data_IF_992079192578
#
_entry.id   IF_992079192578
#
_cell.length_a   1.000
_cell.length_b   1.000
_cell.length_c   1.000
_cell.angle_alpha   90.00
_cell.angle_beta   90.00
_cell.angle_gamma   90.00
#
_symmetry.space_group_name_H-M   'P 1'
#
loop_
_entity.id
_entity.type
_entity.pdbx_description
1 polymer ?
#
# COMPACT_ATOMS: atom_id res chain seq x y z
N UNK A 1 20.71 -6.62 9.86
CA UNK A 1 19.40 -6.95 9.84
C UNK A 1 18.85 -5.94 11.13
N UNK A 2 18.21 -5.13 11.05
CA UNK A 2 18.07 -4.39 12.16
C UNK A 2 16.36 -5.07 12.64
N UNK A 3 16.62 -5.16 13.63
CA UNK A 3 15.46 -5.30 14.84
C UNK A 3 13.98 -5.07 14.64
N UNK A 4 13.40 -5.78 14.98
CA UNK A 4 11.66 -5.25 14.72
C UNK A 4 11.62 -3.93 15.08
N UNK A 5 12.04 -3.26 16.56
CA UNK A 5 12.04 -2.15 16.97
C UNK A 5 12.62 -1.46 15.98
N UNK A 6 13.64 -1.63 15.62
CA UNK A 6 14.29 -0.61 14.80
C UNK A 6 13.53 -0.28 13.79
N UNK A 7 13.17 -1.25 12.91
CA UNK A 7 12.34 -1.18 11.58
C UNK A 7 11.05 -0.42 11.77
N UNK A 8 10.59 -0.59 12.85
CA UNK A 8 8.93 0.47 13.69
C UNK A 8 9.69 1.74 13.83
N UNK A 9 10.58 2.33 14.27
CA UNK A 9 11.50 3.19 14.76
C UNK A 9 11.59 4.26 13.59
N UNK A 10 12.59 3.78 12.70
CA UNK A 10 12.19 3.87 11.05
C UNK A 10 11.15 4.30 10.48
N UNK A 11 10.08 3.30 10.42
CA UNK A 11 8.71 4.19 10.12
C UNK A 11 8.19 5.00 10.48
N UNK A 12 8.22 5.41 11.94
CA UNK A 12 7.41 6.44 12.22
C UNK A 12 8.75 7.57 12.25
N UNK A 13 9.33 7.94 11.78
CA UNK A 13 10.64 8.90 11.63
C UNK A 13 10.31 9.72 10.27
N UNK A 14 10.09 8.19 9.29
CA UNK A 14 9.54 8.53 7.92
C UNK A 14 8.28 9.42 8.11
N UNK A 15 6.86 8.95 8.78
CA UNK A 15 5.92 9.61 8.95
C UNK A 15 6.13 11.03 9.34
N UNK A 16 6.72 11.08 10.45
CA UNK A 16 6.83 12.74 10.94
C UNK A 16 7.87 13.28 9.85
N UNK A 17 8.87 12.52 8.72
CA UNK A 17 9.24 13.51 8.09
C UNK A 17 8.58 14.08 6.88
N UNK A 18 7.89 13.16 6.32
CA UNK A 18 6.68 12.95 4.68
C UNK A 18 5.77 13.43 5.01
N UNK A 19 4.92 13.74 6.42
CA UNK A 19 3.55 14.33 6.47
C UNK A 19 3.82 15.57 7.06
N UNK A 20 3.25 16.84 5.88
CA UNK A 20 2.36 18.31 6.52
C UNK A 20 1.15 18.39 6.56
N UNK A 21 0.27 19.04 7.37
CA UNK A 21 -0.70 18.93 7.38
C UNK A 21 -1.54 19.56 6.09
N UNK A 22 -0.77 20.19 5.25
CA UNK A 22 -1.19 20.79 3.88
C UNK A 22 -0.97 19.52 2.35
N UNK A 23 -0.30 18.81 2.83
CA UNK A 23 -0.18 17.50 1.91
C UNK A 23 -0.92 16.10 2.05
N UNK A 24 -1.59 15.96 3.44
CA UNK A 24 -1.73 14.88 3.77
C UNK A 24 -3.18 14.22 2.88
N UNK A 25 -3.80 15.03 2.05
CA UNK A 25 -4.72 14.79 0.92
C UNK A 25 -4.04 14.11 -0.25
N UNK A 26 -3.11 15.11 -0.65
CA UNK A 26 -2.51 15.03 -1.43
C UNK A 26 -1.70 13.96 -1.79
N UNK A 27 -1.15 13.62 -1.13
CA UNK A 27 -0.25 12.46 -0.26
C UNK A 27 -1.31 11.25 -0.87
N UNK A 28 -2.15 10.80 0.26
CA UNK A 28 -3.51 10.10 -0.23
C UNK A 28 -3.38 9.84 -1.78
N UNK A 29 -4.21 11.03 -2.30
CA UNK A 29 -4.68 10.91 -3.85
C UNK A 29 -3.08 10.41 -4.31
N UNK A 30 -1.97 10.78 -4.49
CA UNK A 30 -0.91 10.92 -5.15
C UNK A 30 -0.06 9.02 -5.30
N UNK A 31 -0.36 8.79 -3.65
CA UNK A 31 -0.08 7.64 -3.49
C UNK A 31 -0.60 6.60 -4.32
N UNK A 32 -2.00 6.82 -3.22
CA UNK A 32 -3.06 5.72 -4.25
C UNK A 32 -2.98 5.67 -5.27
N UNK A 33 -3.23 7.17 -6.61
CA UNK A 33 -2.96 6.78 -8.00
C UNK A 33 -1.80 5.94 -8.35
N UNK A 34 -0.82 6.37 -8.29
CA UNK A 34 0.74 5.61 -8.05
C UNK A 34 0.61 4.07 -7.72
N UNK A 35 0.71 3.64 -6.75
CA UNK A 35 0.09 2.23 -6.37
C UNK A 35 -0.88 1.83 -7.16
N UNK A 36 -2.41 2.52 -8.04
CA UNK A 36 -2.96 1.80 -9.15
C UNK A 36 -2.42 1.65 -10.56
N UNK A 37 -2.02 2.56 -11.08
CA UNK A 37 -1.38 2.52 -12.10
C UNK A 37 -0.29 1.38 -12.42
N UNK A 38 0.50 1.57 -11.14
CA UNK A 38 1.68 0.52 -10.97
C UNK A 38 1.05 -1.21 -11.32
N UNK A 39 -0.43 -1.11 -10.57
CA UNK A 39 -0.86 -2.35 -10.12
C UNK A 39 -1.17 -2.63 -11.67
N UNK A 40 -1.92 -1.78 -12.24
CA UNK A 40 -2.57 -1.84 -13.80
C UNK A 40 -1.54 -2.07 -14.56
N UNK A 41 -0.61 -1.87 -14.46
CA UNK A 41 0.85 -2.17 -15.31
C UNK A 41 1.69 -3.62 -15.19
N UNK A 42 1.85 -3.84 -13.59
CA UNK A 42 2.34 -5.11 -13.67
C UNK A 42 1.05 -6.23 -13.93
N UNK A 43 -0.10 -6.19 -14.34
CA UNK A 43 -1.59 -7.15 -14.74
C UNK A 43 -0.67 -7.29 -15.74
N UNK A 44 -0.99 -5.97 -16.26
CA UNK A 44 -0.59 -6.10 -18.12
C UNK A 44 0.39 -6.96 -18.45
N UNK A 45 1.71 -6.67 -17.85
CA UNK A 45 2.82 -7.47 -18.34
C UNK A 45 2.66 -9.07 -17.70
N UNK A 46 1.98 -9.38 -16.50
CA UNK A 46 1.72 -10.85 -16.43
C UNK A 46 0.77 -11.08 -17.84
N UNK A 47 -0.45 -10.45 -17.68
CA UNK A 47 -0.81 -10.67 -19.23
C UNK A 47 -0.40 -11.20 -20.26
N UNK A 48 0.29 -10.20 -20.34
CA UNK A 48 0.86 -9.98 -21.95
C UNK A 48 1.63 -11.26 -21.95
N UNK A 49 3.18 -11.74 -20.83
CA UNK A 49 3.78 -12.65 -20.66
C UNK A 49 3.20 -13.74 -20.77
N UNK A 50 1.18 -14.15 -20.04
CA UNK A 50 0.59 -15.32 -20.36
C UNK A 50 0.21 -15.72 -21.75
N UNK A 51 -0.18 -14.39 -22.28
CA UNK A 51 -0.64 -14.70 -24.03
C UNK A 51 -0.06 -15.35 -24.45
N UNK A 52 1.22 -14.38 -24.97
CA UNK A 52 2.34 -14.87 -26.30
C UNK A 52 3.48 -16.33 -25.74
N UNK A 53 3.17 -16.29 -24.23
CA UNK A 53 3.96 -17.51 -23.88
C UNK A 53 2.98 -18.83 -24.44
N UNK A 54 1.38 -18.54 -24.74
CA UNK A 54 0.38 -19.60 -25.17
C UNK A 54 0.59 -19.05 -26.85
N UNK A 55 0.72 -18.26 -27.41
CA UNK A 55 0.41 -17.91 -28.75
C UNK A 55 2.26 -18.92 -29.35
N UNK A 56 3.32 -18.67 -28.93
CA UNK A 56 4.03 -19.25 -28.95
C UNK A 56 4.63 -20.67 -28.91
N UNK A 57 3.57 -21.55 -27.71
CA UNK A 57 3.32 -22.69 -27.86
C UNK A 57 2.60 -23.53 -29.12
N UNK A 58 1.86 -22.58 -29.74
CA UNK A 58 1.19 -23.19 -30.86
C UNK A 58 1.65 -23.27 -31.94
N UNK A 59 1.63 -24.62 -32.89
CA UNK A 59 2.49 -25.09 -34.02
C UNK A 59 2.47 -24.37 -35.38
N UNK A 60 1.12 -23.12 -35.11
CA UNK A 60 0.80 -21.90 -36.21
C UNK A 60 0.39 -20.99 -35.93
N UNK A 61 2.10 -20.22 -35.43
CA UNK A 61 2.13 -18.98 -35.29
C UNK A 61 2.54 -18.65 -36.16
N UNK A 62 1.49 -17.05 -36.37
CA UNK A 62 1.27 -16.07 -37.28
C UNK A 62 2.71 -15.28 -37.73
N UNK A 63 3.17 -15.75 -38.42
CA UNK A 63 4.44 -14.79 -39.37
C UNK A 63 5.15 -13.94 -38.16
N UNK A 64 6.18 -14.14 -37.43
CA UNK A 64 7.02 -13.46 -36.46
C UNK A 64 6.11 -12.19 -35.85
N UNK A 65 5.54 -12.71 -34.75
CA UNK A 65 5.04 -11.67 -33.56
C UNK A 65 6.45 -11.31 -33.33
N UNK A 66 6.56 -9.81 -34.16
CA UNK A 66 7.69 -8.21 -33.82
C UNK A 66 6.65 -7.99 -33.15
N UNK A 67 8.01 -7.99 -31.49
CA UNK A 67 7.76 -6.40 -31.03
C UNK A 67 7.54 -4.84 -31.24
N UNK A 68 6.93 -4.08 -31.59
CA UNK A 68 6.25 -3.09 -32.48
C UNK A 68 5.09 -2.23 -31.14
N UNK A 69 4.81 -1.51 -31.93
CA UNK A 69 3.31 -0.77 -31.10
C UNK A 69 1.99 -1.44 -31.24
N UNK A 70 1.89 -1.84 -33.08
CA UNK A 70 0.89 -2.51 -33.44
C UNK A 70 0.63 -3.75 -32.56
N UNK A 71 1.93 -4.47 -32.26
CA UNK A 71 1.24 -6.07 -31.94
C UNK A 71 0.91 -5.28 -30.01
N UNK A 72 1.29 -4.49 -29.36
CA UNK A 72 1.14 -4.29 -27.98
C UNK A 72 -0.56 -3.61 -28.10
N UNK A 73 -1.10 -2.83 -29.54
CA UNK A 73 -2.35 -2.36 -29.52
C UNK A 73 -3.13 -3.17 -29.72
N UNK A 74 -2.69 -4.25 -30.33
CA UNK A 74 -3.56 -5.90 -30.58
C UNK A 74 -3.85 -6.52 -29.40
N UNK A 75 -3.30 -6.58 -28.88
CA UNK A 75 -3.01 -7.55 -27.52
C UNK A 75 -3.79 -6.64 -26.21
N UNK A 76 -3.78 -5.77 -25.97
CA UNK A 76 -4.53 -4.59 -25.67
C UNK A 76 -6.11 -4.64 -25.60
N UNK A 77 -6.37 -4.31 -27.18
CA UNK A 77 -7.59 -4.30 -27.62
C UNK A 77 -8.62 -5.38 -27.46
N UNK A 78 -7.96 -6.57 -27.64
CA UNK A 78 -8.46 -7.96 -27.48
C UNK A 78 -8.55 -8.48 -26.05
N UNK A 79 -7.79 -7.62 -24.84
CA UNK A 79 -7.48 -8.33 -23.84
C UNK A 79 -8.62 -7.66 -22.86
N UNK A 80 -8.80 -6.11 -23.07
CA UNK A 80 -9.96 -5.31 -22.65
C UNK A 80 -11.10 -4.54 -23.56
N UNK A 81 -11.69 -6.05 -23.66
CA UNK A 81 -13.19 -5.73 -24.80
C UNK A 81 -14.11 -5.28 -23.63
N UNK A 82 -14.58 -3.56 -24.03
CA UNK A 82 -15.21 -3.24 -22.79
C UNK A 82 -15.30 -1.89 -22.89
N UNK A 83 -13.12 -1.36 -22.83
CA UNK A 83 -12.94 -0.19 -22.71
C UNK A 83 -12.95 0.71 -24.07
N UNK A 84 -12.66 2.10 -23.86
CA UNK A 84 -13.37 3.21 -24.62
C UNK A 84 -11.91 2.76 -25.78
N UNK A 85 -12.25 3.14 -26.67
CA UNK A 85 -10.77 3.13 -27.61
C UNK A 85 -9.69 4.20 -27.14
N UNK A 86 -9.66 5.18 -26.83
CA UNK A 86 -9.03 5.77 -25.95
C UNK A 86 -8.56 5.74 -24.82
N UNK A 87 -9.53 4.77 -24.26
CA UNK A 87 -8.50 4.24 -23.02
C UNK A 87 -7.74 3.10 -23.04
N UNK A 88 -8.02 2.28 -23.95
CA UNK A 88 -7.17 1.12 -24.86
C UNK A 88 -5.67 1.49 -25.46
N UNK A 89 -6.24 2.94 -26.39
CA UNK A 89 -4.87 3.76 -26.59
C UNK A 89 -3.70 3.66 -25.67
N UNK A 90 -4.28 4.57 -24.72
CA UNK A 90 -3.58 5.24 -23.38
C UNK A 90 -3.07 3.85 -23.11
N UNK A 91 -3.47 2.69 -22.66
CA UNK A 91 -3.09 1.61 -21.82
C UNK A 91 -1.81 0.69 -22.97
N UNK A 92 -2.54 0.80 -23.55
CA UNK A 92 -1.73 0.26 -25.32
C UNK A 92 0.38 0.93 -25.10
N UNK A 93 -0.18 2.33 -24.83
CA UNK A 93 0.99 3.63 -24.99
C UNK A 93 2.11 3.07 -24.07
N UNK A 94 1.18 2.87 -22.65
CA UNK A 94 1.59 2.87 -21.41
C UNK A 94 2.64 1.76 -21.30
N UNK A 95 1.99 0.29 -21.82
CA UNK A 95 2.52 -0.42 -21.89
C UNK A 95 3.39 -0.77 -22.57
N UNK A 96 3.77 -0.54 -24.25
CA UNK A 96 4.79 -0.02 -24.78
C UNK A 96 5.89 0.27 -24.48
N UNK A 97 5.91 1.64 -23.60
CA UNK A 97 6.47 2.21 -22.99
C UNK A 97 7.61 1.80 -21.61
N UNK A 98 6.56 1.07 -20.60
CA UNK A 98 7.69 -0.07 -20.35
C UNK A 98 7.99 -0.86 -20.82
N UNK A 99 7.91 -1.93 -21.98
CA UNK A 99 8.45 -3.14 -22.37
C UNK A 99 9.39 -2.50 -23.23
N UNK A 100 9.11 -1.79 -24.20
CA UNK A 100 10.48 -1.04 -25.07
C UNK A 100 11.65 -0.95 -24.25
N UNK A 101 11.61 -0.55 -22.95
CA UNK A 101 12.99 -0.41 -21.85
C UNK A 101 13.54 -2.07 -21.92
N UNK A 102 12.82 -3.00 -22.50
CA UNK A 102 13.84 -4.63 -21.75
C UNK A 102 13.58 -5.09 -23.17
N UNK A 103 12.87 -5.04 -24.44
CA UNK A 103 12.69 -5.40 -25.59
C UNK A 103 13.33 -4.50 -26.63
N UNK A 104 14.29 -4.51 -27.49
CA UNK A 104 13.95 -3.74 -28.51
C UNK A 104 13.25 -3.52 -29.99
N UNK A 105 12.90 -2.92 -30.40
CA UNK A 105 11.50 -2.53 -31.24
C UNK A 105 12.27 -3.08 -32.43
N UNK A 106 11.12 -3.75 -33.11
CA UNK A 106 11.05 -4.87 -34.25
C UNK A 106 11.69 -6.77 -34.20
N UNK A 107 12.50 -6.89 -32.57
CA UNK A 107 12.56 -8.35 -32.28
C UNK A 107 11.54 -9.08 -32.11
N UNK A 108 11.76 -10.11 -32.86
CA UNK A 108 11.11 -11.30 -32.83
C UNK A 108 10.85 -12.20 -31.50
N UNK A 109 9.54 -11.92 -30.65
CA UNK A 109 9.49 -12.37 -29.54
C UNK A 109 9.43 -14.27 -29.70
N UNK A 110 10.26 -14.14 -28.49
CA UNK A 110 10.30 -16.07 -27.97
C UNK A 110 10.52 -15.55 -26.39
N UNK A 111 10.27 -17.05 -25.91
CA UNK A 111 10.24 -17.21 -24.42
C UNK A 111 10.91 -16.39 -23.82
N UNK A 112 12.65 -16.54 -24.13
CA UNK A 112 13.69 -15.95 -23.42
C UNK A 112 13.28 -14.46 -23.27
N UNK A 113 12.66 -13.78 -24.00
CA UNK A 113 11.99 -12.80 -23.50
C UNK A 113 11.37 -12.06 -22.64
N UNK A 114 10.64 -13.16 -22.42
CA UNK A 114 9.38 -13.56 -22.18
C UNK A 114 9.41 -13.76 -20.11
N UNK A 115 10.66 -14.73 -20.71
CA UNK A 115 11.36 -15.24 -19.15
C UNK A 115 12.42 -13.63 -18.42
N UNK A 116 12.57 -13.58 -19.08
CA UNK A 116 13.35 -11.70 -18.74
C UNK A 116 12.56 -10.79 -18.19
N UNK A 117 11.15 -10.60 -18.91
CA UNK A 117 10.20 -9.89 -18.68
C UNK A 117 9.54 -10.37 -17.26
N UNK A 118 9.39 -11.49 -17.07
CA UNK A 118 8.80 -12.03 -15.64
C UNK A 118 10.03 -12.16 -14.61
N UNK A 119 11.35 -12.26 -15.09
CA UNK A 119 12.41 -11.43 -14.02
C UNK A 119 12.57 -10.54 -13.31
N UNK A 120 12.47 -9.47 -14.58
CA UNK A 120 12.34 -8.00 -14.17
C UNK A 120 11.61 -8.02 -13.85
N UNK A 121 9.96 -8.22 -13.49
CA UNK A 121 8.56 -7.96 -12.80
C UNK A 121 8.76 -8.47 -11.61
N UNK A 122 9.14 -9.74 -11.14
CA UNK A 122 9.52 -10.29 -9.84
C UNK A 122 10.64 -9.33 -9.19
N UNK A 123 11.98 -8.94 -9.72
CA UNK A 123 12.66 -8.32 -9.28
C UNK A 123 12.08 -6.62 -8.62
N UNK A 124 11.28 -5.57 -9.40
CA UNK A 124 10.76 -4.87 -8.98
C UNK A 124 9.61 -4.62 -8.16
N UNK A 125 8.87 -6.45 -7.64
CA UNK A 125 8.17 -6.18 -6.42
C UNK A 125 8.73 -6.74 -5.40
N UNK A 126 9.99 -6.97 -5.37
CA UNK A 126 11.07 -7.37 -4.39
C UNK A 126 10.25 -6.45 -2.91
N UNK A 127 9.78 -7.17 -1.70
CA UNK A 127 9.59 -7.14 -0.69
C UNK A 127 11.07 -6.15 0.24
N UNK A 128 10.59 -4.56 0.50
CA UNK A 128 11.48 -4.14 0.53
C UNK A 128 11.02 -2.98 2.25
N UNK A 129 11.86 -2.60 3.26
CA UNK A 129 11.43 -1.48 4.34
C UNK A 129 10.90 -0.56 3.40
N UNK A 130 11.23 -0.12 2.70
CA UNK A 130 10.90 1.10 1.60
C UNK A 130 9.42 0.75 1.09
N UNK A 131 9.39 0.14 0.80
CA UNK A 131 7.39 -0.34 0.65
C UNK A 131 6.44 -0.50 1.73
N UNK A 132 7.00 -0.92 3.37
CA UNK A 132 6.29 -0.84 4.25
C UNK A 132 6.19 0.34 4.53
N UNK A 133 6.91 1.35 4.71
CA UNK A 133 7.39 2.57 5.57
C UNK A 133 5.89 3.20 4.22
N UNK A 134 6.08 3.12 3.08
CA UNK A 134 4.99 3.69 2.58
C UNK A 134 3.62 3.16 2.43
N UNK A 135 3.40 2.13 2.87
CA UNK A 135 1.97 1.08 2.72
C UNK A 135 1.84 1.71 4.41
N UNK A 136 2.50 2.04 5.80
CA UNK A 136 2.68 1.97 6.52
C UNK A 136 1.85 4.20 6.66
N UNK A 137 2.65 4.94 6.09
CA UNK A 137 2.24 6.43 6.15
C UNK A 137 0.94 6.70 5.07
N UNK A 138 0.87 5.72 4.05
CA UNK A 138 -1.07 5.40 3.30
C UNK A 138 -2.00 5.45 4.86
N UNK A 139 -1.37 4.22 5.21
CA UNK A 139 -2.35 3.58 6.37
C UNK A 139 -2.89 4.45 7.42
N UNK A 140 -1.74 5.25 8.23
CA UNK A 140 -1.79 6.31 9.04
C UNK A 140 -2.45 7.39 8.74
N UNK A 141 -2.49 7.90 7.37
CA UNK A 141 -3.35 9.10 7.10
C UNK A 141 -4.82 8.60 6.90
N UNK A 142 -5.63 7.69 6.41
CA UNK A 142 -6.48 7.31 5.82
C UNK A 142 -7.04 6.92 7.38
N UNK A 143 -6.18 5.95 8.36
CA UNK A 143 -7.13 6.16 10.37
C UNK A 143 -7.18 7.48 10.43
N UNK A 144 -6.17 8.26 10.53
CA UNK A 144 -6.32 9.64 10.99
C UNK A 144 -7.76 10.24 10.23
N UNK A 145 -7.58 10.69 9.05
CA UNK A 145 -8.81 10.82 8.48
C UNK A 145 -10.20 10.34 8.19
N UNK A 146 -10.00 9.15 8.71
CA UNK A 146 -11.14 8.60 8.39
C UNK A 146 -11.71 7.59 9.98
N UNK A 147 -10.94 8.67 10.99
CA UNK A 147 -11.42 8.04 12.42
C UNK A 147 -11.64 9.83 13.22
N UNK A 148 -10.09 10.37 13.93
CA UNK A 148 -10.69 11.18 15.09
C UNK A 148 -11.03 12.59 14.45
N UNK A 149 -10.34 13.18 13.16
CA UNK A 149 -11.08 14.05 12.66
C UNK A 149 -12.41 14.36 11.84
N UNK A 150 -12.97 12.84 11.59
CA UNK A 150 -13.60 12.42 10.02
C UNK A 150 -15.37 13.44 10.28
N UNK A 151 -15.69 13.40 11.56
CA UNK A 151 -17.50 14.00 11.79
C UNK A 151 -16.98 15.34 11.76
N UNK A 152 -15.39 16.36 12.01
CA UNK A 152 -15.54 17.49 11.13
C UNK A 152 -14.70 18.14 9.89
N UNK A 153 -14.75 16.77 9.37
CA UNK A 153 -14.58 17.16 7.71
C UNK A 153 -15.75 17.17 6.82
N UNK A 154 -15.78 18.36 5.97
CA UNK A 154 -17.07 18.16 4.73
C UNK A 154 -17.24 16.65 4.52
N UNK A 155 -18.52 16.56 4.22
CA UNK A 155 -18.89 15.26 3.49
C UNK A 155 -18.22 14.93 2.15
N UNK A 156 -18.06 15.89 1.04
CA UNK A 156 -17.30 16.23 0.02
C UNK A 156 -15.82 15.88 0.32
N UNK A 157 -15.58 15.61 1.76
CA UNK A 157 -14.05 15.11 1.17
C UNK A 157 -13.99 13.57 2.10
N UNK A 158 -14.99 13.69 3.20
CA UNK A 158 -14.66 12.15 3.72
C UNK A 158 -15.89 11.26 2.31
N UNK A 159 -16.43 11.51 1.50
CA UNK A 159 -16.84 10.80 0.38
C UNK A 159 -15.44 10.48 -0.42
N UNK A 160 -14.43 11.76 -0.60
CA UNK A 160 -13.39 11.44 -1.52
C UNK A 160 -12.32 10.71 -0.55
N UNK A 161 -12.10 10.88 0.89
CA UNK A 161 -11.15 9.77 1.62
C UNK A 161 -11.85 8.65 1.63
N UNK A 162 -12.92 8.32 1.42
CA UNK A 162 -13.85 6.84 1.20
C UNK A 162 -13.77 6.34 -0.10
N UNK A 163 -13.71 6.79 -1.17
CA UNK A 163 -13.29 6.43 -2.47
C UNK A 163 -11.87 6.19 -2.45
N UNK A 164 -10.82 6.66 -1.96
CA UNK A 164 -9.50 6.62 -2.04
C UNK A 164 -8.90 5.32 -1.09
N UNK A 165 -9.68 5.55 -0.01
CA UNK A 165 -9.61 4.29 0.76
C UNK A 165 -10.14 2.83 0.22
N UNK A 166 -11.22 2.81 -0.72
CA UNK A 166 -11.93 1.73 -1.22
C UNK A 166 -11.02 1.43 -2.34
N UNK A 167 -10.54 2.08 -2.97
CA UNK A 167 -9.55 2.02 -4.41
C UNK A 167 -8.46 1.44 -3.62
N UNK A 168 -7.53 1.86 -2.75
CA UNK A 168 -6.55 1.07 -2.27
C UNK A 168 -7.02 -0.14 -1.60
N UNK A 169 -7.59 -0.50 -0.88
CA UNK A 169 -8.30 -2.03 -0.39
C UNK A 169 -8.19 -2.67 -1.91
N UNK A 170 -9.16 -1.95 -2.73
CA UNK A 170 -9.27 -2.69 -3.72
C UNK A 170 -7.75 -3.24 -4.86
N UNK A 171 -6.78 -2.29 -4.73
CA UNK A 171 -5.33 -3.01 -5.41
C UNK A 171 -4.64 -3.83 -4.36
N UNK A 172 -4.76 -3.66 -3.32
CA UNK A 172 -3.99 -4.26 -2.17
C UNK A 172 -4.82 -5.97 -2.34
N UNK A 173 -6.19 -6.12 -3.19
CA UNK A 173 -6.96 -7.57 -3.35
C UNK A 173 -7.04 -8.12 -4.75
N UNK A 174 -6.02 -7.55 -5.41
CA UNK A 174 -5.73 -7.36 -6.83
C UNK A 174 -7.12 -7.38 -7.88
N UNK A 175 -8.27 -6.13 -7.49
CA UNK A 175 -9.62 -5.97 -7.86
C UNK A 175 -9.34 -5.11 -9.21
N UNK A 176 -8.78 -4.29 -9.26
CA UNK A 176 -8.74 -3.01 -9.69
C UNK A 176 -8.20 -3.00 -11.47
N UNK A 177 -8.94 -2.86 -12.26
CA UNK A 177 -8.78 -2.92 -13.94
C UNK A 177 -8.88 -1.69 -14.37
N UNK A 178 -9.23 -0.81 -14.08
CA UNK A 178 -8.95 0.94 -14.45
C UNK A 178 -9.85 1.60 -13.04
N UNK A 179 -9.09 2.93 -12.81
CA UNK A 179 -9.97 4.09 -12.13
C UNK A 179 -9.54 5.42 -13.07
N UNK A 180 -10.31 6.42 -13.24
CA UNK A 180 -10.41 7.45 -13.63
C UNK A 180 -10.27 8.18 -12.03
N UNK A 181 -9.10 9.13 -12.76
CA UNK A 181 -8.66 9.98 -11.25
C UNK A 181 -9.31 11.39 -11.69
N UNK A 182 -9.83 11.79 -11.16
CA UNK A 182 -10.53 12.97 -11.06
C UNK A 182 -9.42 14.48 -10.03
N UNK A 183 -9.39 15.57 -10.71
CA UNK A 183 -8.45 16.40 -9.63
C UNK A 183 -9.76 16.46 -8.74
N UNK A 184 -8.88 16.48 -7.46
CA UNK A 184 -9.57 17.04 -6.08
C UNK A 184 -8.91 18.02 -5.37
N UNK A 185 -9.80 19.02 -5.29
CA UNK A 185 -9.02 20.24 -4.72
C UNK A 185 -9.26 20.53 -2.85
N UNK A 186 -9.22 19.84 -1.90
CA UNK A 186 -9.35 20.10 -0.39
C UNK A 186 -10.07 21.77 -0.61
N UNK A 187 -11.22 22.09 0.19
CA UNK A 187 -11.62 23.16 0.19
C UNK A 187 -10.52 24.23 1.48
N UNK A 188 -10.83 24.88 1.52
CA UNK A 188 -10.09 26.32 2.61
C UNK A 188 -10.59 25.95 4.04
N UNK A 189 -12.00 25.30 4.01
CA UNK A 189 -12.35 25.12 5.64
C UNK A 189 -11.82 24.06 6.06
N UNK A 190 -11.84 22.32 4.99
CA UNK A 190 -10.94 21.59 5.83
C UNK A 190 -10.29 21.63 5.72
N UNK A 191 -9.35 21.97 4.93
CA UNK A 191 -7.85 21.90 5.10
C UNK A 191 -7.53 23.14 6.53
N UNK A 192 -8.14 24.23 6.96
CA UNK A 192 -8.07 24.43 8.14
C UNK A 192 -8.38 23.58 9.36
N UNK A 193 -9.63 23.02 9.47
CA UNK A 193 -9.46 21.57 10.11
C UNK A 193 -8.64 20.66 10.42
N UNK A 194 -8.51 20.50 9.20
CA UNK A 194 -7.28 19.44 8.99
C UNK A 194 -5.82 20.07 9.41
N UNK A 195 -5.54 21.84 9.22
CA UNK A 195 -3.88 22.24 9.84
C UNK A 195 -4.47 22.25 11.24
N UNK A 196 -5.57 22.60 12.18
CA UNK A 196 -5.91 22.78 13.14
C UNK A 196 -5.77 21.28 13.73
N UNK A 197 -6.26 20.02 13.67
CA UNK A 197 -5.94 19.06 14.62
C UNK A 197 -4.60 18.66 13.90
N UNK A 198 -3.92 19.22 12.85
CA UNK A 198 -2.68 18.19 12.82
C UNK A 198 -1.53 17.92 13.73
N UNK A 199 -1.64 19.13 15.04
CA UNK A 199 -0.85 19.02 16.00
C UNK A 199 -0.96 17.29 16.89
N UNK A 200 -2.48 17.33 16.84
CA UNK A 200 -2.85 15.83 17.61
C UNK A 200 -1.99 14.82 16.62
N UNK A 201 -2.38 14.75 15.49
CA UNK A 201 -1.83 13.66 14.41
C UNK A 201 -0.27 13.77 14.83
N UNK A 202 0.32 14.84 14.89
CA UNK A 202 1.61 14.62 15.17
C UNK A 202 2.71 14.33 16.40
N UNK A 203 2.08 14.65 17.48
CA UNK A 203 1.70 14.35 18.82
C UNK A 203 1.74 13.12 18.99
N UNK A 204 0.84 12.43 18.46
CA UNK A 204 0.85 10.58 18.37
C UNK A 204 1.75 9.62 18.12
N UNK A 205 2.04 10.62 16.59
CA UNK A 205 3.62 9.97 15.73
C UNK A 205 4.61 10.05 17.27
N UNK A 206 4.87 11.40 17.44
CA UNK A 206 5.89 11.62 18.12
C UNK A 206 5.82 10.62 19.59
N UNK A 207 4.69 10.77 20.20
CA UNK A 207 4.57 9.69 21.17
C UNK A 207 5.05 7.97 21.16
N UNK A 208 4.40 7.59 19.71
CA UNK A 208 4.64 6.24 19.35
C UNK A 208 6.30 5.94 18.56
N UNK A 209 7.06 6.85 18.54
CA UNK A 209 8.48 6.84 18.29
C UNK A 209 8.99 6.62 19.37
N UNK A 210 8.52 7.90 20.80
CA UNK A 210 9.30 7.48 22.10
C UNK A 210 9.06 6.42 22.67
N UNK A 211 7.95 6.04 22.71
CA UNK A 211 7.72 4.36 23.19
C UNK A 211 8.58 3.37 22.61
N UNK A 212 8.51 3.48 21.02
CA UNK A 212 9.70 2.65 20.50
C UNK A 212 10.85 2.55 20.64
N UNK A 213 11.21 3.51 20.76
CA UNK A 213 12.84 4.26 21.39
C UNK A 213 13.31 3.55 22.89
N UNK A 214 11.83 4.08 23.73
CA UNK A 214 12.02 3.15 25.13
C UNK A 214 11.84 1.62 25.21
N UNK A 215 10.88 1.42 24.21
CA UNK A 215 11.09 -0.45 24.16
C UNK A 215 12.65 -0.98 24.16
N UNK A 216 13.38 -0.20 23.04
CA UNK A 216 14.69 -0.73 22.21
C UNK A 216 15.70 -0.46 23.03
N UNK A 217 15.32 0.62 23.90
CA UNK A 217 16.72 1.03 25.26
C UNK A 217 16.63 -0.52 26.26
N UNK A 218 15.51 -1.03 26.54
CA UNK A 218 15.59 -2.01 27.43
C UNK A 218 16.74 -3.08 27.26
N UNK A 219 17.46 -2.87 25.76
CA UNK A 219 18.37 -4.49 25.55
C UNK A 219 17.69 -5.98 25.81
N UNK A 220 16.13 -5.49 24.78
CA UNK A 220 15.61 -6.84 24.90
C UNK A 220 16.07 -8.02 23.83
N UNK A 221 15.89 -9.23 24.19
CA UNK A 221 16.66 -10.04 23.04
C UNK A 221 15.47 -10.24 22.40
N UNK A 222 16.78 -10.32 20.86
CA UNK A 222 15.85 -10.38 19.68
C UNK A 222 15.60 -11.46 18.99
N UNK A 223 15.82 -12.36 20.18
CA UNK A 223 15.57 -14.00 20.00
C UNK A 223 14.45 -14.52 20.73
N UNK A 224 13.39 -13.53 21.37
CA UNK A 224 12.22 -13.74 22.09
C UNK A 224 11.15 -12.50 21.79
N UNK A 225 10.34 -13.13 20.85
CA UNK A 225 9.12 -12.22 20.32
C UNK A 225 8.47 -11.96 21.28
N UNK A 226 8.00 -12.62 22.50
CA UNK A 226 7.36 -12.14 23.70
C UNK A 226 7.99 -10.68 24.23
N UNK A 227 8.84 -10.53 24.11
CA UNK A 227 9.66 -9.17 24.51
C UNK A 227 9.52 -7.93 23.74
N UNK A 228 9.90 -8.62 22.64
CA UNK A 228 9.71 -7.44 21.16
C UNK A 228 8.16 -7.13 21.17
N UNK A 229 7.35 -7.71 21.04
CA UNK A 229 5.64 -7.71 20.85
C UNK A 229 5.11 -7.21 22.07
N UNK A 230 5.69 -6.98 23.27
CA UNK A 230 5.36 -6.75 24.50
C UNK A 230 4.68 -5.08 24.39
N UNK A 231 5.43 -4.44 23.35
CA UNK A 231 4.90 -3.21 23.37
C UNK A 231 3.24 -3.23 22.48
N UNK A 232 3.59 -4.31 21.64
CA UNK A 232 2.04 -4.17 20.72
C UNK A 232 0.76 -4.30 21.87
N UNK A 233 1.37 -6.19 22.87
CA UNK A 233 0.42 -6.59 23.64
C UNK A 233 -0.27 -5.24 24.25
N UNK A 234 0.42 -4.47 24.74
CA UNK A 234 0.26 -3.20 26.09
C UNK A 234 -0.75 -2.56 25.23
N UNK A 235 -0.27 -1.72 23.91
CA UNK A 235 -1.13 -0.98 23.17
C UNK A 235 -2.49 -1.66 23.00
N UNK A 236 -3.23 -3.30 22.63
CA UNK A 236 -3.64 -3.75 22.33
C UNK A 236 -4.80 -3.98 23.87
N UNK A 237 -4.08 -3.97 24.65
CA UNK A 237 -4.66 -4.09 26.20
C UNK A 237 -5.74 -2.53 25.96
N UNK A 238 -4.56 -1.49 26.10
CA UNK A 238 -5.24 -0.27 26.24
C UNK A 238 -6.11 0.03 25.20
N UNK A 239 -6.13 -0.72 24.40
CA UNK A 239 -7.52 -0.20 23.03
C UNK A 239 -8.42 -0.97 23.63
N UNK A 240 -8.74 -2.23 24.23
CA UNK A 240 -9.90 -2.77 25.08
C UNK A 240 -10.24 -2.22 25.85
N UNK A 241 -9.62 -1.70 26.74
CA UNK A 241 -10.10 -0.53 27.50
C UNK A 241 -10.75 0.41 27.31
N UNK A 242 -10.25 1.44 25.90
CA UNK A 242 -10.67 2.48 25.34
C UNK A 242 -12.04 1.81 24.98
N UNK A 243 -12.01 0.53 24.36
CA UNK A 243 -13.56 0.36 23.04
C UNK A 243 -14.27 0.26 24.63
N UNK A 244 -14.29 -0.73 25.78
CA UNK A 244 -15.31 -0.78 26.95
C UNK A 244 -15.87 1.02 27.38
N UNK A 245 -14.66 1.66 27.49
CA UNK A 245 -15.26 3.11 27.41
C UNK A 245 -16.03 3.81 26.09
N UNK A 246 -16.29 3.69 25.22
CA UNK A 246 -16.73 4.00 24.14
C UNK A 246 -15.61 5.40 23.28
N UNK A 247 -14.60 5.30 23.57
CA UNK A 247 -13.93 6.34 23.44
C UNK A 247 -12.82 5.99 22.56
N UNK A 248 -13.18 4.81 21.57
CA UNK A 248 -11.83 4.33 20.61
C UNK A 248 -11.74 4.95 19.29
N UNK A 249 -12.80 6.26 19.09
CA UNK A 249 -12.24 7.10 17.70
C UNK A 249 -11.74 8.31 17.99
N UNK A 250 -11.09 8.15 19.39
CA UNK A 250 -10.74 9.71 20.00
C UNK A 250 -9.43 9.71 19.98
N UNK A 251 -8.55 10.71 20.07
CA UNK A 251 -7.35 11.29 19.82
C UNK A 251 -6.19 10.49 20.74
N UNK A 252 -6.64 10.38 22.09
CA UNK A 252 -6.22 9.29 23.23
C UNK A 252 -6.01 7.99 22.51
N UNK A 253 -6.70 7.55 21.85
CA UNK A 253 -6.40 6.08 21.23
C UNK A 253 -6.02 6.09 20.19
N UNK A 254 -5.58 7.09 18.80
CA UNK A 254 -5.19 7.26 18.06
C UNK A 254 -3.77 6.60 17.85
N UNK A 255 -3.12 6.59 19.03
CA UNK A 255 -1.70 6.55 19.68
C UNK A 255 -1.15 4.92 19.61
N UNK A 256 -2.04 4.42 20.57
CA UNK A 256 -2.11 2.40 20.53
C UNK A 256 -2.35 2.12 18.65
N UNK A 257 -3.74 3.06 18.11
CA UNK A 257 -4.09 2.56 17.09
C UNK A 257 -2.74 2.37 16.01
N UNK A 258 -2.28 3.78 16.14
CA UNK A 258 -1.15 4.12 15.49
C UNK A 258 0.30 2.88 15.57
N UNK A 259 0.40 2.25 16.85
CA UNK A 259 1.58 1.43 17.07
C UNK A 259 1.08 0.12 16.37
N UNK A 260 0.39 -0.48 16.70
CA UNK A 260 -0.69 -1.51 16.48
C UNK A 260 -0.74 -2.04 14.89
N UNK A 261 -1.54 -1.02 14.27
CA UNK A 261 -1.16 -0.80 12.89
C UNK A 261 0.15 -0.89 12.11
N UNK A 262 0.77 -0.17 12.82
CA UNK A 262 2.50 -0.30 12.13
C UNK A 262 3.02 -1.91 12.30
N UNK A 263 2.99 -2.42 13.77
CA UNK A 263 3.25 -3.37 13.77
C UNK A 263 2.51 -4.70 12.85
N UNK A 264 1.36 -4.44 12.54
CA UNK A 264 1.06 -5.54 11.92
C UNK A 264 0.98 -5.54 9.96
N UNK A 265 1.01 -4.31 9.75
CA UNK A 265 1.84 -4.14 8.41
C UNK A 265 2.81 -4.50 8.37
N UNK A 266 3.57 -4.13 9.29
CA UNK A 266 5.10 -4.53 9.21
C UNK A 266 5.76 -6.30 9.07
N UNK A 267 4.75 -6.79 10.16
CA UNK A 267 5.05 -8.41 10.78
C UNK A 267 4.26 -8.65 9.45
N UNK A 268 3.18 -8.74 8.79
CA UNK A 268 2.64 -9.46 7.80
C UNK A 268 3.15 -9.09 6.35
N UNK A 269 4.10 -8.43 5.80
CA UNK A 269 4.93 -7.86 4.66
C UNK A 269 5.54 -9.13 4.91
N UNK A 270 5.80 -10.04 2.98
CA UNK A 270 6.95 -10.76 2.92
C UNK A 270 8.11 -10.59 2.94
N UNK A 271 8.38 -9.42 3.27
CA UNK A 271 9.96 -8.58 3.68
C UNK A 271 10.59 -9.15 4.65
N UNK A 272 9.40 -9.61 6.31
CA UNK A 272 10.04 -10.37 7.30
C UNK A 272 9.51 -12.16 7.36
N UNK A 273 10.85 -12.35 7.22
CA UNK A 273 10.71 -13.86 7.33
C UNK A 273 10.27 -14.51 8.41
N UNK A 274 9.27 -15.17 8.14
CA UNK A 274 8.17 -15.50 9.46
C UNK A 274 8.77 -17.01 9.71
N UNK A 275 9.33 -17.35 11.07
CA UNK A 275 9.34 -18.62 11.53
C UNK A 275 8.07 -18.99 12.14
N UNK A 276 8.05 -20.50 12.85
CA UNK A 276 6.97 -20.98 13.34
C UNK A 276 6.07 -20.40 14.54
N UNK A 277 7.14 -19.72 15.38
CA UNK A 277 6.66 -18.95 16.52
C UNK A 277 6.29 -17.44 16.35
N UNK A 278 7.00 -17.37 15.09
CA UNK A 278 6.66 -15.68 14.93
C UNK A 278 5.01 -15.71 14.03
N UNK A 279 4.85 -16.68 13.51
CA UNK A 279 3.23 -17.13 12.96
C UNK A 279 2.73 -17.30 14.15
N UNK A 280 2.71 -17.82 15.12
CA UNK A 280 1.44 -18.19 16.16
C UNK A 280 1.61 -16.80 16.79
N UNK A 281 2.62 -15.95 17.12
CA UNK A 281 2.69 -14.01 17.34
C UNK A 281 1.75 -13.83 16.33
N UNK A 282 2.21 -13.59 15.71
CA UNK A 282 1.11 -12.95 14.08
C UNK A 282 -0.14 -13.15 14.39
N UNK A 283 -0.53 -14.56 14.55
CA UNK A 283 -1.75 -15.05 14.71
C UNK A 283 -2.81 -14.46 15.78
N UNK A 284 -2.11 -14.52 17.23
CA UNK A 284 -2.60 -13.86 18.09
C UNK A 284 -2.64 -12.54 18.06
N UNK A 285 -1.97 -11.75 17.74
CA UNK A 285 -2.16 -10.24 17.50
C UNK A 285 -3.24 -9.91 16.53
N UNK A 286 -3.11 -10.15 15.06
CA UNK A 286 -4.37 -10.34 14.81
C UNK A 286 -5.88 -10.64 14.86
N UNK A 287 -6.07 -12.11 15.81
CA UNK A 287 -7.25 -11.93 16.43
C UNK A 287 -7.25 -11.33 17.43
N UNK A 288 -6.71 -10.72 18.07
CA UNK A 288 -6.91 -9.52 19.32
C UNK A 288 -7.06 -8.47 18.47
N UNK A 289 -6.24 -7.73 17.37
CA UNK A 289 -6.52 -6.48 16.83
C UNK A 289 -8.08 -6.85 15.83
N UNK A 290 -8.95 -7.78 15.94
CA UNK A 290 -10.04 -8.11 14.77
C UNK A 290 -11.04 -7.24 16.03
N UNK A 291 -11.17 -7.64 17.12
CA UNK A 291 -12.18 -6.75 17.84
C UNK A 291 -12.52 -5.50 17.58
N UNK A 292 -11.39 -4.81 17.27
CA UNK A 292 -11.37 -3.43 17.22
C UNK A 292 -11.51 -2.66 15.20
N UNK A 293 -11.78 -3.97 15.01
CA UNK A 293 -10.89 -3.52 13.68
C UNK A 293 -12.20 -2.79 12.59
N UNK A 294 -13.65 -3.38 13.29
CA UNK A 294 -15.01 -3.60 12.27
C UNK A 294 -15.87 -2.08 13.53
N UNK A 295 -15.20 -1.87 14.31
CA UNK A 295 -15.86 -0.78 15.56
C UNK A 295 -15.69 0.28 15.08
N UNK A 296 -15.87 1.11 13.71
CA UNK A 296 -16.16 2.52 12.98
C UNK A 296 -17.07 2.69 12.84
#
# INVERSE_FOLDING_TARGET
MGTFLEHLEKIFDFVLKETTAKDMVDILYDKTRKMTETHIMERDIENFIAYFRLMLSTARVPKKLRFEPKLIRAFVDRTYTGFTDAAQAFRANQLYEYLKNKIDEGTEMQNAHLERLEAALRAEKKPSLENIMEHVHIAMLFKWLQGPIKESLSKELQDQIIALGTTYGQCQRHLVLNVEWEPFKVSERDLGTITKEYKSFKNAIEDSLKTVRDARAKKIDSGKYEEQFRLIISSLDNLVRMSEKGILNSIESFKDKVIVSTALIYIQDEFVRKDPQLKKIIQLLISLYYQFRDKV
#
